data_IF_125466030211
#
_entry.id   IF_125466030211
#
_cell.length_a   1.000
_cell.length_b   1.000
_cell.length_c   1.000
_cell.angle_alpha   90.00
_cell.angle_beta   90.00
_cell.angle_gamma   90.00
#
_symmetry.space_group_name_H-M   'P 1'
#
loop_
_entity.id
_entity.type
_entity.pdbx_description
1 polymer ?
#
# COMPACT_ATOMS: atom_id res chain seq x y z
N UNK A 1 -21.74 -15.08 19.03
CA UNK A 1 -22.75 -15.25 17.80
C UNK A 1 -21.15 -15.32 16.83
N UNK A 2 -21.27 -15.66 15.24
CA UNK A 2 -19.94 -15.80 14.65
C UNK A 2 -20.72 -14.82 13.83
N UNK A 3 -19.93 -13.68 13.33
CA UNK A 3 -20.01 -12.42 12.39
C UNK A 3 -20.33 -13.42 10.69
N UNK A 4 -19.96 -14.24 10.54
CA UNK A 4 -20.65 -14.65 8.90
C UNK A 4 -20.98 -15.98 8.97
N UNK A 5 -21.49 -17.11 9.49
CA UNK A 5 -21.51 -18.40 9.26
C UNK A 5 -21.50 -18.66 7.69
N UNK A 6 -20.80 -19.69 7.44
CA UNK A 6 -20.33 -20.22 6.35
C UNK A 6 -19.43 -19.60 5.10
N UNK A 7 -18.94 -18.85 5.89
CA UNK A 7 -17.51 -18.12 4.80
C UNK A 7 -16.28 -18.57 5.31
N UNK A 8 -15.81 -19.09 4.43
CA UNK A 8 -13.93 -19.65 4.50
C UNK A 8 -13.36 -18.50 4.74
N UNK A 9 -12.19 -18.24 5.39
CA UNK A 9 -10.89 -17.52 5.15
C UNK A 9 -9.98 -18.35 4.57
N UNK A 10 -8.97 -18.02 3.61
CA UNK A 10 -8.02 -18.71 2.66
C UNK A 10 -6.58 -17.35 2.76
N UNK A 11 -5.99 -18.12 3.28
CA UNK A 11 -4.26 -17.56 4.03
C UNK A 11 -3.66 -17.67 2.42
N UNK A 12 -2.92 -16.63 1.69
CA UNK A 12 -1.83 -16.27 0.79
C UNK A 12 -0.85 -15.63 1.16
N UNK A 13 0.74 -16.21 1.05
CA UNK A 13 1.40 -15.67 1.30
C UNK A 13 1.89 -14.92 0.08
N UNK A 14 2.50 -13.66 0.60
CA UNK A 14 3.34 -12.74 -0.38
C UNK A 14 4.53 -13.09 -0.83
N UNK A 15 4.78 -13.28 -2.10
CA UNK A 15 6.49 -13.33 -2.90
C UNK A 15 7.19 -12.73 -1.63
N UNK A 16 8.37 -13.09 -1.60
CA UNK A 16 9.25 -12.87 -0.47
C UNK A 16 10.06 -11.60 -0.87
N UNK A 17 10.01 -10.91 -2.27
CA UNK A 17 10.35 -9.57 -2.95
C UNK A 17 9.80 -8.53 -2.08
N UNK A 18 8.29 -9.04 -1.58
CA UNK A 18 7.10 -7.95 -1.10
C UNK A 18 7.12 -7.98 0.19
N UNK A 19 7.69 -8.78 0.84
CA UNK A 19 7.46 -9.16 2.09
C UNK A 19 7.56 -7.98 3.84
N UNK A 20 7.84 -7.00 3.35
CA UNK A 20 8.13 -5.50 3.47
C UNK A 20 7.16 -4.42 3.27
N UNK A 21 6.55 -4.54 2.08
CA UNK A 21 6.14 -3.55 1.49
C UNK A 21 4.59 -3.24 2.41
N UNK A 22 4.10 -2.48 2.91
CA UNK A 22 3.16 -1.77 3.54
C UNK A 22 2.69 -0.32 3.08
N UNK A 23 1.03 -0.46 3.21
CA UNK A 23 0.32 1.04 2.88
C UNK A 23 1.06 2.16 3.94
N UNK A 24 1.51 1.78 5.07
CA UNK A 24 2.13 2.58 6.26
C UNK A 24 3.40 3.39 5.20
N UNK A 25 4.32 2.39 5.19
CA UNK A 25 5.48 2.71 4.54
C UNK A 25 5.00 3.86 3.19
N UNK A 26 4.85 3.10 2.58
CA UNK A 26 4.52 4.06 1.20
C UNK A 26 4.22 5.23 1.42
N UNK A 27 2.82 5.62 1.97
CA UNK A 27 2.39 6.94 2.35
C UNK A 27 3.50 7.52 3.06
N UNK A 28 4.55 6.99 4.25
CA UNK A 28 5.17 7.63 5.12
C UNK A 28 6.20 8.23 3.63
N UNK A 29 7.04 7.43 2.52
CA UNK A 29 7.69 7.72 1.94
C UNK A 29 7.16 8.86 0.83
N UNK A 30 5.87 8.25 0.50
CA UNK A 30 5.54 10.03 -0.41
C UNK A 30 4.85 11.36 0.43
N UNK A 31 4.56 10.96 1.55
CA UNK A 31 4.33 12.28 2.40
C UNK A 31 5.49 13.48 2.69
N UNK A 32 6.78 12.31 2.66
CA UNK A 32 8.70 13.38 2.80
C UNK A 32 8.99 13.81 1.33
N UNK A 33 7.78 13.58 0.43
CA UNK A 33 8.44 13.67 -0.84
C UNK A 33 9.11 12.61 -1.87
N UNK A 34 9.21 11.50 -1.01
CA UNK A 34 9.98 10.10 -1.56
C UNK A 34 9.50 9.85 -2.77
N UNK A 35 9.78 9.37 -3.78
CA UNK A 35 9.49 8.45 -4.50
C UNK A 35 9.04 7.10 -4.16
N UNK A 36 8.62 6.83 -5.06
CA UNK A 36 7.37 5.17 -4.74
C UNK A 36 7.00 4.45 -5.26
N UNK A 37 7.69 4.97 -6.81
CA UNK A 37 7.60 4.41 -8.07
C UNK A 37 7.86 2.88 -8.27
N UNK A 38 7.70 2.23 -8.93
CA UNK A 38 8.14 0.37 -8.75
C UNK A 38 7.71 -0.46 -7.39
N UNK A 39 7.41 0.57 -6.12
CA UNK A 39 6.23 0.11 -5.28
C UNK A 39 5.17 0.38 -5.30
N UNK A 40 4.64 0.71 -6.19
CA UNK A 40 3.20 0.82 -6.27
C UNK A 40 2.71 1.03 -8.12
N UNK A 41 1.75 0.11 -8.41
CA UNK A 41 1.15 0.68 -10.07
C UNK A 41 1.49 2.32 -9.84
N UNK A 42 1.30 2.41 -11.52
CA UNK A 42 1.45 4.23 -11.47
C UNK A 42 0.11 5.58 -11.34
N UNK A 43 -0.55 4.37 -11.44
CA UNK A 43 -1.91 5.36 -10.91
C UNK A 43 -2.16 5.39 -9.61
N UNK A 44 -1.28 4.51 -8.68
CA UNK A 44 -1.36 5.09 -7.55
C UNK A 44 -0.22 5.82 -7.03
N UNK A 45 0.98 5.70 -7.72
CA UNK A 45 2.09 6.79 -7.92
C UNK A 45 1.34 8.09 -8.12
N UNK A 46 0.83 8.63 -9.24
CA UNK A 46 -0.18 9.74 -9.29
C UNK A 46 -1.03 10.50 -8.33
N UNK A 47 -1.91 9.31 -8.14
CA UNK A 47 -2.59 9.39 -6.52
C UNK A 47 -1.89 9.83 -5.50
N UNK A 48 -0.83 9.34 -4.56
CA UNK A 48 0.00 10.03 -3.31
C UNK A 48 1.15 10.87 -3.99
N UNK A 49 1.01 11.55 -5.54
CA UNK A 49 1.65 12.86 -5.38
C UNK A 49 0.06 13.90 -5.44
N UNK A 50 -0.61 13.53 -5.96
CA UNK A 50 -1.53 14.52 -5.88
C UNK A 50 -2.09 14.44 -4.28
N UNK A 51 -1.90 13.83 -3.60
CA UNK A 51 -2.68 13.96 -2.18
C UNK A 51 -1.15 14.16 -1.49
N UNK A 52 -0.45 14.09 -1.49
CA UNK A 52 1.46 14.36 -0.59
C UNK A 52 2.36 15.20 -1.28
N UNK A 53 2.40 15.47 -2.64
CA UNK A 53 3.45 16.28 -3.09
C UNK A 53 3.01 17.32 -3.37
N UNK A 54 2.00 18.41 -2.13
CA UNK A 54 1.88 19.38 -2.22
C UNK A 54 2.45 20.18 -0.66
N UNK A 55 3.29 20.07 -0.21
CA UNK A 55 3.65 21.07 0.84
C UNK A 55 5.49 20.65 1.03
N UNK A 56 6.23 22.33 1.01
CA UNK A 56 7.37 22.30 1.48
C UNK A 56 8.66 21.13 0.92
#
# INVERSE_FOLDING_TARGET
ATLAPGLDTMFMTAKPSWAFLSSSLVKEVARYGGSVDGLVPPGVSKALIKRFGGKE
#
